data_IF_247046363450
#
_entry.id   IF_247046363450
#
_cell.length_a   1.000
_cell.length_b   1.000
_cell.length_c   1.000
_cell.angle_alpha   90.00
_cell.angle_beta   90.00
_cell.angle_gamma   90.00
#
_symmetry.space_group_name_H-M   'P 1'
#
loop_
_entity.id
_entity.type
_entity.pdbx_description
1 polymer ?
#
# COMPACT_ATOMS: atom_id res chain seq x y z
N UNK A 1 -6.69 -13.84 35.33
CA UNK A 1 -6.51 -14.83 34.26
C UNK A 1 -8.01 -13.83 33.59
N UNK A 2 -8.08 -12.42 32.83
CA UNK A 2 -8.98 -12.23 31.98
C UNK A 2 -8.95 -12.85 30.48
N UNK A 3 -10.15 -13.65 30.25
CA UNK A 3 -10.33 -14.03 28.98
C UNK A 3 -10.05 -13.14 28.31
N UNK A 4 -9.17 -13.22 27.30
CA UNK A 4 -8.78 -12.44 26.17
C UNK A 4 -10.11 -13.05 25.14
N UNK A 5 -11.15 -12.12 24.87
CA UNK A 5 -12.00 -11.69 23.94
C UNK A 5 -11.23 -12.29 22.39
N UNK A 6 -11.15 -13.06 21.93
CA UNK A 6 -10.25 -13.38 21.03
C UNK A 6 -10.88 -12.38 19.75
N UNK A 7 -10.13 -10.90 19.65
CA UNK A 7 -10.59 -9.69 18.75
C UNK A 7 -9.92 -10.19 17.28
N UNK A 8 -10.56 -9.99 16.08
CA UNK A 8 -10.78 -11.01 15.26
C UNK A 8 -9.36 -9.56 14.39
N UNK A 9 -8.65 -9.81 13.93
CA UNK A 9 -7.48 -8.68 13.89
C UNK A 9 -7.87 -8.28 12.81
N UNK A 10 -8.74 -8.60 11.70
CA UNK A 10 -9.01 -8.09 10.36
C UNK A 10 -10.35 -7.02 10.47
N UNK A 11 -11.25 -6.83 11.57
CA UNK A 11 -11.62 -5.91 12.09
C UNK A 11 -11.35 -4.85 13.09
N UNK A 12 -10.60 -5.14 14.30
CA UNK A 12 -9.76 -4.48 15.34
C UNK A 12 -8.66 -3.47 14.93
N UNK A 13 -7.97 -4.03 13.81
CA UNK A 13 -6.84 -3.58 13.20
C UNK A 13 -7.71 -1.77 12.67
N UNK A 14 -8.57 -1.37 12.63
CA UNK A 14 -8.96 -0.35 11.89
C UNK A 14 -8.99 0.29 12.56
N UNK A 15 -9.69 0.25 14.45
CA UNK A 15 -10.24 1.06 15.55
C UNK A 15 -9.35 1.35 16.76
N UNK A 16 -8.45 -0.31 17.00
CA UNK A 16 -7.72 -0.76 17.71
C UNK A 16 -6.34 -1.04 17.71
N UNK A 17 -5.49 0.07 16.59
CA UNK A 17 -4.54 -1.02 15.86
C UNK A 17 -3.30 -1.51 16.73
N UNK A 18 -3.11 -0.66 17.96
CA UNK A 18 -2.28 -0.77 19.07
C UNK A 18 -2.03 -2.46 19.78
N UNK A 19 -3.65 -2.33 20.35
CA UNK A 19 -4.16 -3.70 21.42
C UNK A 19 -3.75 -4.98 19.96
N UNK A 20 -4.80 -4.41 18.92
CA UNK A 20 -4.20 -5.34 17.80
C UNK A 20 -2.58 -5.99 17.27
N UNK A 21 -2.17 -4.94 16.98
CA UNK A 21 -0.81 -6.05 17.07
C UNK A 21 -0.34 -6.45 18.12
N UNK A 22 0.05 -5.93 19.12
CA UNK A 22 0.01 -6.22 20.23
C UNK A 22 -0.78 -7.89 20.60
N UNK A 23 -1.86 -8.35 20.26
CA UNK A 23 -2.31 -9.69 20.41
C UNK A 23 -1.36 -10.61 19.08
N UNK A 24 -1.74 -10.22 17.91
CA UNK A 24 -1.22 -10.88 16.87
C UNK A 24 0.22 -11.14 17.10
N UNK A 25 1.47 -10.00 17.93
CA UNK A 25 3.00 -10.35 18.61
C UNK A 25 2.61 -11.92 19.53
N UNK A 26 1.62 -12.03 20.18
CA UNK A 26 1.80 -12.54 21.36
C UNK A 26 1.35 -14.13 20.84
N UNK A 27 0.88 -14.47 19.98
CA UNK A 27 0.03 -15.29 19.09
C UNK A 27 0.59 -15.86 18.00
N UNK A 28 0.48 -15.34 16.81
CA UNK A 28 1.48 -15.82 15.93
C UNK A 28 1.93 -14.23 14.95
N UNK A 29 2.83 -13.65 14.90
CA UNK A 29 3.55 -12.39 14.14
C UNK A 29 3.65 -12.51 12.66
N UNK A 30 3.64 -14.25 12.45
CA UNK A 30 3.78 -14.15 10.87
C UNK A 30 3.14 -14.69 10.07
N UNK A 31 2.01 -15.23 10.79
CA UNK A 31 1.03 -15.59 10.38
C UNK A 31 -0.03 -14.93 9.22
N UNK A 32 0.11 -15.07 7.98
CA UNK A 32 -0.49 -14.27 6.80
C UNK A 32 -0.44 -13.10 6.80
N UNK A 33 1.04 -12.65 6.97
CA UNK A 33 1.75 -11.35 6.71
C UNK A 33 2.17 -11.33 4.85
N UNK A 34 2.60 -12.76 4.86
CA UNK A 34 2.74 -12.77 3.03
C UNK A 34 1.83 -12.75 2.21
N UNK A 35 0.44 -13.30 2.76
CA UNK A 35 -0.81 -13.35 1.99
C UNK A 35 -1.52 -12.00 1.81
N UNK A 36 -1.26 -11.15 3.26
CA UNK A 36 -1.58 -9.65 3.39
C UNK A 36 -0.61 -8.62 2.44
N UNK A 37 0.48 -9.38 2.44
CA UNK A 37 1.12 -8.39 1.59
C UNK A 37 1.07 -8.61 -0.05
N UNK A 38 0.90 -9.91 -0.41
CA UNK A 38 0.33 -9.72 -1.64
C UNK A 38 -1.35 -9.49 -2.15
N UNK A 39 -1.91 -9.24 -1.64
CA UNK A 39 -3.35 -8.68 -1.55
C UNK A 39 -2.90 -7.38 -1.48
N UNK A 40 -2.50 -7.03 -0.46
CA UNK A 40 -2.12 -5.51 -0.74
C UNK A 40 -1.87 -4.79 -2.01
N UNK A 41 -1.10 -5.52 -2.39
CA UNK A 41 0.07 -5.36 -3.66
C UNK A 41 -1.27 -5.13 -4.59
N UNK A 42 -2.25 -5.70 -4.92
CA UNK A 42 -2.69 -6.14 -6.21
C UNK A 42 -3.81 -4.72 -5.99
N UNK A 43 -4.00 -3.87 -5.11
CA UNK A 43 -4.60 -2.69 -5.14
C UNK A 43 -3.54 -1.35 -5.98
N UNK A 44 -2.00 -1.52 -5.31
CA UNK A 44 -0.93 -0.71 -6.23
C UNK A 44 -0.70 -1.28 -7.40
N UNK A 45 -0.91 -2.44 -7.68
CA UNK A 45 -0.89 -2.79 -9.31
C UNK A 45 -1.81 -2.41 -10.39
N UNK A 46 -3.20 -2.56 -9.52
CA UNK A 46 -4.54 -2.02 -10.20
C UNK A 46 -4.72 -0.02 -10.74
N UNK A 47 -4.04 0.39 -9.35
CA UNK A 47 -3.83 2.20 -8.97
C UNK A 47 -2.83 2.31 -10.48
N UNK A 48 -1.73 2.01 -10.41
CA UNK A 48 -0.71 2.07 -11.53
C UNK A 48 -0.72 1.47 -12.85
N UNK A 49 -1.63 0.49 -12.91
CA UNK A 49 -2.05 -0.41 -14.14
C UNK A 49 -2.25 0.56 -15.31
N UNK A 50 -1.79 0.63 -16.45
CA UNK A 50 -2.63 1.47 -17.73
C UNK A 50 -2.29 0.10 -18.72
N UNK A 51 -3.48 0.63 -19.27
CA UNK A 51 -4.04 -0.46 -20.56
C UNK A 51 -3.34 -0.40 -21.96
N UNK A 52 -2.48 -1.67 -22.68
CA UNK A 52 -1.86 -1.11 -24.17
C UNK A 52 -3.08 0.17 -24.91
N UNK A 53 -2.91 0.33 -25.89
CA UNK A 53 -3.45 1.52 -27.09
C UNK A 53 -4.06 0.16 -28.30
N UNK A 54 -5.25 0.01 -27.97
CA UNK A 54 -5.54 -0.70 -28.84
C UNK A 54 -6.01 -2.08 -28.85
N UNK A 55 -6.27 -2.06 -27.48
CA UNK A 55 -6.50 -3.53 -26.90
C UNK A 55 -6.89 -4.73 -28.27
N UNK A 56 -5.90 -5.45 -27.97
CA UNK A 56 -6.06 -6.69 -28.81
C UNK A 56 -6.42 -7.89 -28.29
N UNK A 57 -6.01 -8.26 -26.93
CA UNK A 57 -6.35 -9.41 -25.54
C UNK A 57 -7.64 -8.81 -25.10
N UNK A 58 -8.06 -10.32 -23.90
CA UNK A 58 -8.87 -9.84 -23.38
C UNK A 58 -8.43 -8.99 -22.06
N UNK A 59 -9.15 -8.70 -21.39
CA UNK A 59 -8.15 -7.29 -20.23
C UNK A 59 -7.70 -8.35 -19.11
N UNK A 60 -8.22 -9.95 -18.89
CA UNK A 60 -7.15 -10.38 -17.50
C UNK A 60 -5.75 -11.03 -18.46
N UNK A 61 -5.81 -10.95 -19.45
CA UNK A 61 -4.26 -11.14 -20.36
C UNK A 61 -3.90 -10.00 -20.16
N UNK A 62 -4.29 -9.04 -20.13
CA UNK A 62 -3.15 -7.99 -19.73
C UNK A 62 -3.02 -7.41 -18.39
N UNK A 63 -3.79 -7.65 -17.62
CA UNK A 63 -3.70 -7.61 -16.42
C UNK A 63 -3.15 -8.74 -15.38
N UNK A 64 -3.35 -10.02 -15.90
CA UNK A 64 -2.76 -11.96 -15.08
C UNK A 64 -1.26 -11.28 -14.69
N UNK A 65 -0.49 -10.88 -15.56
CA UNK A 65 1.18 -10.70 -15.61
C UNK A 65 1.42 -9.97 -14.63
N UNK A 66 0.85 -8.72 -14.81
CA UNK A 66 1.29 -7.19 -14.13
C UNK A 66 0.76 -7.50 -12.21
N UNK A 67 -0.47 -8.34 -12.26
CA UNK A 67 -0.94 -8.50 -11.00
C UNK A 67 0.57 -9.96 -10.08
N UNK A 68 0.90 -10.74 -11.07
CA UNK A 68 2.13 -11.80 -10.64
C UNK A 68 3.55 -11.24 -10.75
N UNK A 69 3.64 -9.91 -11.35
CA UNK A 69 5.13 -9.09 -10.91
C UNK A 69 5.17 -8.34 -9.88
N UNK A 70 3.70 -7.64 -9.74
CA UNK A 70 3.32 -6.71 -8.95
C UNK A 70 3.66 -7.26 -7.53
N UNK A 71 2.73 -8.56 -7.23
CA UNK A 71 2.99 -9.05 -5.77
C UNK A 71 4.29 -9.98 -5.58
N UNK A 72 5.42 -10.27 -6.85
CA UNK A 72 6.74 -11.06 -6.65
C UNK A 72 7.17 -9.94 -5.93
N UNK A 73 7.46 -8.63 -7.16
CA UNK A 73 8.23 -7.90 -6.43
C UNK A 73 7.70 -6.88 -5.16
N UNK A 74 6.63 -6.28 -4.38
CA UNK A 74 5.80 -5.77 -3.62
C UNK A 74 6.52 -6.94 -2.37
N UNK A 75 6.55 -7.98 -2.69
CA UNK A 75 7.43 -9.10 -1.27
C UNK A 75 9.03 -8.45 -1.21
N UNK A 76 9.45 -8.60 -2.33
CA UNK A 76 10.88 -8.03 -2.07
C UNK A 76 10.90 -6.51 -1.31
N UNK A 77 10.50 -5.32 -1.78
CA UNK A 77 9.68 -4.21 -1.33
C UNK A 77 9.57 -4.44 0.29
N UNK A 78 8.60 -5.16 0.04
CA UNK A 78 8.31 -5.49 1.73
C UNK A 78 9.30 -5.64 3.09
N UNK A 79 10.02 -6.94 2.16
CA UNK A 79 11.44 -7.15 3.23
C UNK A 79 12.50 -5.88 3.40
N UNK A 80 13.11 -4.96 2.76
CA UNK A 80 13.44 -3.67 2.50
C UNK A 80 12.68 -2.65 2.94
N UNK A 81 11.34 -2.57 3.20
CA UNK A 81 10.63 -1.70 3.79
C UNK A 81 10.77 -1.98 5.15
N UNK A 82 10.68 -3.50 5.68
CA UNK A 82 10.83 -3.92 6.87
C UNK A 82 12.36 -3.97 7.62
N UNK A 83 13.07 -4.14 7.25
CA UNK A 83 14.95 -4.07 7.55
C UNK A 83 14.81 -2.35 7.12
N UNK A 84 14.58 -1.35 7.04
CA UNK A 84 14.75 -0.18 7.01
C UNK A 84 14.23 0.25 8.09
N UNK A 85 13.25 0.55 8.11
CA UNK A 85 12.05 1.01 9.66
C UNK A 85 13.00 0.35 10.61
N UNK A 86 13.43 -1.28 10.85
CA UNK A 86 13.97 -1.53 11.74
C UNK A 86 15.19 -0.90 11.77
N UNK A 87 16.43 -0.64 10.67
CA UNK A 87 17.63 -0.05 10.78
C UNK A 87 17.51 1.41 11.31
N UNK A 88 16.48 2.15 10.97
CA UNK A 88 16.72 3.60 11.27
C UNK A 88 15.75 3.53 12.81
N UNK A 89 14.78 2.37 12.74
CA UNK A 89 13.73 2.65 14.28
C UNK A 89 14.82 2.30 15.62
N UNK A 90 15.76 1.62 15.36
CA UNK A 90 17.06 1.37 16.65
C UNK A 90 18.14 2.03 16.64
N UNK A 91 18.32 2.81 15.78
CA UNK A 91 18.62 4.02 15.72
C UNK A 91 18.29 5.31 16.70
N UNK A 92 16.44 5.70 16.58
CA UNK A 92 15.93 6.34 17.14
C UNK A 92 15.49 5.42 19.06
N UNK A 93 16.25 4.65 19.01
CA UNK A 93 15.88 4.19 20.39
C UNK A 93 15.17 2.57 20.04
N UNK A 94 15.08 2.09 19.25
CA UNK A 94 13.80 1.04 19.17
C UNK A 94 14.10 -0.20 19.20
N UNK A 95 13.03 -1.06 19.84
CA UNK A 95 13.16 -1.92 20.35
C UNK A 95 12.67 -3.20 20.04
N UNK A 96 12.19 -2.93 18.63
CA UNK A 96 11.06 -3.99 18.11
C UNK A 96 11.99 -5.36 17.39
N UNK A 97 11.84 -6.25 17.19
CA UNK A 97 12.41 -7.43 16.49
C UNK A 97 11.90 -7.43 15.09
N UNK A 98 12.44 -7.91 13.94
CA UNK A 98 11.97 -8.12 12.41
C UNK A 98 11.10 -8.21 12.11
N UNK A 99 10.41 -9.57 12.81
CA UNK A 99 9.40 -10.31 13.03
C UNK A 99 8.28 -9.21 13.48
N UNK A 100 8.62 -8.72 14.48
CA UNK A 100 7.31 -7.68 14.72
C UNK A 100 6.89 -6.54 14.01
N UNK A 101 8.12 -6.17 13.80
CA UNK A 101 7.93 -4.52 12.68
C UNK A 101 7.01 -5.46 10.99
N UNK A 102 7.45 -6.61 10.84
CA UNK A 102 7.28 -7.46 9.90
C UNK A 102 5.23 -7.31 9.87
N UNK A 103 5.00 -8.00 11.31
CA UNK A 103 3.46 -8.07 11.61
C UNK A 103 2.65 -6.69 11.89
N UNK A 104 3.53 -5.68 12.48
CA UNK A 104 2.90 -4.41 12.09
C UNK A 104 3.05 -3.79 10.83
N UNK A 105 4.06 -3.93 10.22
CA UNK A 105 3.98 -3.52 8.38
C UNK A 105 2.77 -4.40 7.93
N UNK A 106 2.52 -5.52 8.07
CA UNK A 106 2.01 -6.42 6.92
C UNK A 106 0.55 -5.84 7.21
N UNK A 107 0.40 -5.88 8.86
CA UNK A 107 -1.22 -5.77 9.31
C UNK A 107 -1.25 -4.44 8.87
N UNK A 108 -0.86 -3.59 9.60
CA UNK A 108 -1.51 -2.16 8.62
C UNK A 108 -1.96 -1.80 7.57
N UNK A 109 -1.72 -2.76 6.68
CA UNK A 109 -2.05 -2.75 5.23
C UNK A 109 -3.34 -3.70 5.11
N UNK A 110 -4.19 -4.10 6.15
CA UNK A 110 -5.55 -4.42 6.63
C UNK A 110 -6.84 -3.66 5.91
N UNK A 111 -6.69 -1.98 6.15
CA UNK A 111 -7.82 -1.32 5.05
C UNK A 111 -7.60 -1.49 3.69
N UNK A 112 -6.18 -1.44 3.07
CA UNK A 112 -6.21 -1.41 1.72
C UNK A 112 -6.47 -3.18 1.27
N UNK A 113 -6.77 -3.77 2.06
CA UNK A 113 -6.88 -5.45 1.42
C UNK A 113 -8.72 -4.93 1.24
N UNK A 114 -9.27 -4.45 2.03
CA UNK A 114 -10.45 -4.41 2.40
C UNK A 114 -10.90 -3.54 0.69
N UNK A 115 -9.79 -2.76 -0.16
CA UNK A 115 -9.97 -1.93 -0.93
C UNK A 115 -10.57 -2.82 -2.05
N UNK A 116 -10.02 -4.38 -2.38
CA UNK A 116 -10.34 -5.16 -3.03
C UNK A 116 -11.43 -5.43 -3.73
N UNK A 117 -12.54 -5.31 -2.69
CA UNK A 117 -14.59 -5.37 -3.34
C UNK A 117 -14.56 -3.76 -3.83
N UNK A 118 -14.20 -3.06 -3.62
CA UNK A 118 -14.25 -1.80 -4.62
C UNK A 118 -13.59 -2.05 -5.63
N UNK A 119 -12.45 -2.32 -5.98
CA UNK A 119 -11.85 -2.45 -7.20
C UNK A 119 -12.58 -3.67 -8.25
N UNK A 120 -13.34 -4.56 -7.81
CA UNK A 120 -14.04 -5.59 -8.33
C UNK A 120 -15.23 -4.80 -8.61
N UNK A 121 -15.95 -4.13 -8.35
CA UNK A 121 -17.54 -3.56 -8.15
C UNK A 121 -16.95 -2.28 -9.31
N UNK A 122 -16.00 -1.32 -9.40
CA UNK A 122 -15.48 -0.37 -10.06
C UNK A 122 -15.00 -1.36 -11.72
N UNK A 123 -14.63 -2.66 -11.89
CA UNK A 123 -14.46 -3.23 -12.82
C UNK A 123 -15.39 -3.62 -13.51
N UNK A 124 -16.52 -4.21 -13.00
CA UNK A 124 -17.69 -4.79 -13.33
C UNK A 124 -18.57 -3.20 -13.82
N UNK A 125 -18.53 -2.50 -13.02
CA UNK A 125 -19.14 -1.30 -13.54
C UNK A 125 -19.09 -0.70 -14.75
N UNK A 126 -17.70 -0.32 -14.92
CA UNK A 126 -16.74 0.62 -15.53
C UNK A 126 -15.89 0.42 -16.54
N UNK A 127 -15.78 -1.31 -16.26
CA UNK A 127 -15.11 -2.21 -17.52
C UNK A 127 -13.52 -2.20 -17.90
N UNK A 128 -13.29 -1.82 -19.00
CA UNK A 128 -11.99 -1.78 -19.37
C UNK A 128 -11.22 0.07 -19.17
N UNK A 129 -12.40 0.66 -18.99
CA UNK A 129 -12.19 2.48 -18.96
C UNK A 129 -11.51 2.53 -17.52
N UNK A 130 -11.75 1.97 -16.67
CA UNK A 130 -11.50 2.25 -15.22
C UNK A 130 -9.52 2.68 -15.42
N UNK A 131 -8.95 1.99 -16.50
CA UNK A 131 -7.68 1.94 -16.43
C UNK A 131 -7.68 3.05 -17.90
N UNK A 132 -6.55 3.85 -17.77
CA UNK A 132 -5.86 4.54 -18.66
C UNK A 132 -5.23 3.95 -19.48
N UNK A 133 -5.20 4.18 -21.07
CA UNK A 133 -4.89 3.64 -22.05
C UNK A 133 -3.18 4.78 -22.22
N UNK A 134 -2.29 3.78 -22.64
CA UNK A 134 -0.87 4.29 -23.44
C UNK A 134 0.53 4.55 -21.91
N UNK A 135 1.45 5.25 -22.67
CA UNK A 135 2.51 5.01 -21.45
C UNK A 135 2.14 6.17 -20.80
N UNK A 136 2.88 6.11 -19.37
CA UNK A 136 2.71 7.21 -18.38
C UNK A 136 3.03 8.43 -19.31
N UNK A 137 2.99 9.65 -19.30
CA UNK A 137 3.41 10.57 -19.38
C UNK A 137 4.47 10.77 -18.71
N UNK A 138 6.01 11.44 -19.37
CA UNK A 138 7.23 11.56 -18.74
C UNK A 138 6.71 12.67 -17.55
N UNK A 139 7.10 12.34 -16.06
CA UNK A 139 6.81 12.88 -14.99
C UNK A 139 5.56 13.56 -15.13
N UNK A 140 4.59 13.02 -14.76
CA UNK A 140 2.54 13.77 -14.59
C UNK A 140 2.98 13.58 -13.15
N UNK A 141 3.17 14.82 -12.09
CA UNK A 141 3.12 15.16 -10.68
C UNK A 141 1.58 15.12 -10.09
N UNK A 142 0.75 15.38 -10.58
CA UNK A 142 -0.65 15.13 -11.17
C UNK A 142 -1.34 13.91 -10.73
N UNK A 143 -0.53 13.26 -10.09
CA UNK A 143 -1.31 11.47 -9.97
C UNK A 143 -2.94 11.51 -9.37
N UNK A 144 -3.29 13.17 -8.85
CA UNK A 144 -4.33 13.74 -8.33
C UNK A 144 -5.37 13.85 -9.54
N UNK A 145 -4.52 13.52 -10.92
CA UNK A 145 -5.89 14.31 -11.85
C UNK A 145 -6.13 13.03 -12.36
N UNK A 146 -5.52 12.36 -12.45
CA UNK A 146 -6.11 10.38 -12.31
C UNK A 146 -7.17 9.75 -11.63
N UNK A 147 -7.26 10.76 -10.15
CA UNK A 147 -8.60 10.16 -8.89
C UNK A 147 -10.01 11.18 -9.59
N UNK A 148 -9.72 11.89 -10.31
CA UNK A 148 -10.55 13.11 -10.73
C UNK A 148 -10.91 12.95 -11.94
N UNK A 149 -10.24 11.53 -12.66
CA UNK A 149 -10.96 11.75 -14.42
C UNK A 149 -12.22 11.73 -14.59
N UNK A 150 -13.03 12.34 -15.03
CA UNK A 150 -14.44 12.47 -15.41
C UNK A 150 -14.39 11.29 -16.14
N UNK A 151 -15.08 10.11 -15.93
CA UNK A 151 -15.27 8.64 -16.79
C UNK A 151 -16.79 8.34 -16.46
N UNK A 152 -17.07 8.19 -17.64
CA UNK A 152 -18.81 7.85 -17.85
C UNK A 152 -19.22 8.41 -18.94
N UNK A 153 -20.41 7.78 -19.55
CA UNK A 153 -21.16 8.99 -20.48
C UNK A 153 -22.38 9.74 -19.75
N UNK A 154 -22.75 9.81 -18.71
CA UNK A 154 -23.08 10.64 -17.34
C UNK A 154 -22.70 11.02 -16.56
N UNK A 155 -23.10 12.41 -15.97
CA UNK A 155 -22.87 12.60 -14.89
C UNK A 155 -22.68 11.66 -13.55
N UNK A 156 -23.57 11.30 -13.86
CA UNK A 156 -23.69 9.94 -12.34
C UNK A 156 -22.73 9.19 -11.98
N UNK A 157 -22.41 8.44 -13.38
CA UNK A 157 -21.48 7.22 -13.39
C UNK A 157 -20.13 8.12 -12.86
N UNK A 158 -19.95 9.83 -13.29
CA UNK A 158 -18.72 9.85 -13.13
C UNK A 158 -18.99 10.37 -11.38
N UNK A 159 -19.82 11.26 -10.95
CA UNK A 159 -19.81 10.91 -9.44
C UNK A 159 -19.41 9.40 -8.72
N UNK A 160 -20.05 8.22 -9.04
CA UNK A 160 -19.92 7.02 -8.92
C UNK A 160 -18.53 6.63 -9.05
N UNK A 161 -17.72 6.82 -9.84
CA UNK A 161 -16.22 6.85 -10.02
C UNK A 161 -15.87 7.41 -9.42
N UNK A 162 -16.02 8.98 -8.99
CA UNK A 162 -14.78 9.76 -8.28
C UNK A 162 -15.40 9.35 -6.69
N UNK A 163 -16.08 8.62 -6.48
CA UNK A 163 -16.59 8.24 -5.09
C UNK A 163 -15.78 7.05 -4.75
N UNK A 164 -15.82 6.07 -5.45
CA UNK A 164 -15.35 4.84 -5.58
C UNK A 164 -12.98 5.00 -5.13
N UNK A 165 -13.13 6.05 -6.09
CA UNK A 165 -11.47 6.27 -5.79
C UNK A 165 -11.64 7.03 -4.65
N UNK A 166 -11.92 7.97 -4.44
CA UNK A 166 -11.94 8.71 -2.84
C UNK A 166 -12.16 7.50 -1.78
N UNK A 167 -12.90 6.87 -1.32
CA UNK A 167 -13.16 5.49 -0.72
C UNK A 167 -11.99 4.93 -0.47
N UNK A 168 -11.60 4.13 -2.67
CA UNK A 168 -9.63 3.50 -2.20
C UNK A 168 -8.96 4.09 -1.65
N UNK A 169 -8.80 5.48 -1.99
CA UNK A 169 -8.14 6.54 -1.19
C UNK A 169 -7.94 6.37 0.21
N UNK A 170 -9.14 6.98 0.55
CA UNK A 170 -9.08 6.85 2.39
C UNK A 170 -8.88 5.55 2.97
N UNK A 171 -9.22 4.15 2.17
CA UNK A 171 -7.97 2.79 3.04
C UNK A 171 -6.85 2.92 2.76
N UNK A 172 -5.98 3.80 1.85
CA UNK A 172 -4.76 3.75 1.72
C UNK A 172 -4.21 4.95 2.72
N UNK A 173 -4.88 6.27 2.97
CA UNK A 173 -4.71 6.76 4.33
C UNK A 173 -4.97 6.41 5.88
N UNK A 174 -5.49 5.59 5.60
CA UNK A 174 -6.17 4.73 7.25
C UNK A 174 -4.89 3.90 7.25
N UNK A 175 -4.47 3.10 6.17
CA UNK A 175 -3.39 1.96 6.46
C UNK A 175 -2.31 3.01 6.90
N UNK A 176 -1.99 4.29 6.42
CA UNK A 176 -0.77 4.76 6.88
C UNK A 176 -0.78 5.39 8.58
N UNK A 177 -2.27 5.64 9.01
CA UNK A 177 -2.28 5.93 10.08
C UNK A 177 -1.97 4.77 11.15
N UNK A 178 -2.83 3.83 10.61
CA UNK A 178 -2.50 2.18 11.11
C UNK A 178 -1.18 2.04 11.61
N UNK A 179 -0.62 2.14 10.37
CA UNK A 179 1.17 1.67 10.37
C UNK A 179 1.71 2.59 11.47
N UNK A 180 1.58 4.06 11.22
CA UNK A 180 1.85 4.81 12.32
C UNK A 180 2.20 4.55 14.04
N UNK A 181 0.67 3.96 13.70
CA UNK A 181 0.42 2.94 15.49
C UNK A 181 0.77 2.35 15.72
N UNK A 182 0.89 1.06 14.72
CA UNK A 182 1.52 0.16 15.04
C UNK A 182 3.22 -0.07 14.91
N UNK A 183 3.67 0.72 14.47
CA UNK A 183 5.19 1.19 14.24
C UNK A 183 5.34 1.40 15.73
N UNK A 184 4.56 2.62 16.34
CA UNK A 184 4.87 3.08 17.37
C UNK A 184 5.04 2.50 18.70
N UNK A 185 3.71 1.35 18.53
CA UNK A 185 3.63 0.38 19.62
C UNK A 185 4.21 -0.53 19.66
N UNK A 186 4.96 -1.39 18.87
CA UNK A 186 6.00 -2.32 18.28
C UNK A 186 7.67 -1.47 18.67
N UNK A 187 7.54 -0.77 18.53
CA UNK A 187 9.05 0.09 18.66
C UNK A 187 9.08 0.60 20.19
N UNK A 188 7.88 0.90 20.51
CA UNK A 188 8.11 1.64 22.12
C UNK A 188 7.95 2.64 22.13
N UNK A 189 7.94 3.22 21.32
CA UNK A 189 7.78 4.93 20.92
C UNK A 189 6.65 5.48 20.60
N UNK A 190 6.38 7.15 20.85
CA UNK A 190 5.87 8.02 20.25
C UNK A 190 5.03 7.72 18.91
N UNK A 191 3.90 8.19 18.52
CA UNK A 191 3.86 8.22 17.09
C UNK A 191 4.65 9.32 16.12
N UNK A 192 4.82 10.32 16.84
CA UNK A 192 5.56 11.34 16.03
C UNK A 192 7.40 10.80 16.04
N UNK A 193 7.81 10.08 16.60
CA UNK A 193 9.21 9.22 16.70
C UNK A 193 8.57 7.92 15.61
N UNK A 194 7.61 7.41 15.44
CA UNK A 194 7.35 6.49 14.21
C UNK A 194 7.06 7.17 13.02
N UNK A 195 6.35 8.35 12.76
CA UNK A 195 6.56 8.79 11.75
C UNK A 195 7.72 9.75 10.97
N UNK A 196 8.69 10.02 12.51
CA UNK A 196 10.25 10.08 11.90
C UNK A 196 11.02 9.13 11.23
N UNK A 197 10.77 7.77 11.75
CA UNK A 197 11.20 6.36 11.27
C UNK A 197 10.41 6.34 10.37
N UNK A 198 9.44 6.19 9.87
CA UNK A 198 9.18 6.04 8.16
C UNK A 198 9.52 7.00 7.33
N UNK A 199 9.31 7.83 8.27
CA UNK A 199 10.13 9.23 6.97
C UNK A 199 11.46 9.12 6.93
N UNK A 200 12.24 8.50 7.41
CA UNK A 200 14.00 8.72 7.47
C UNK A 200 14.44 7.07 6.74
N UNK A 201 13.47 6.31 6.68
CA UNK A 201 13.73 5.30 5.69
C UNK A 201 13.06 5.45 4.84
N UNK A 202 11.78 6.11 4.32
CA UNK A 202 12.12 6.23 3.27
C UNK A 202 13.09 7.04 2.26
N UNK A 203 13.47 8.23 2.95
CA UNK A 203 14.94 9.00 2.34
C UNK A 203 16.27 8.20 2.39
N UNK A 204 16.34 7.24 2.53
CA UNK A 204 17.47 6.47 2.98
C UNK A 204 17.51 5.83 1.53
N UNK A 205 16.63 5.55 0.55
CA UNK A 205 16.12 5.37 -0.46
C UNK A 205 15.99 5.88 -1.77
N UNK A 206 14.95 6.95 -1.59
CA UNK A 206 14.68 7.52 -2.35
C UNK A 206 15.86 9.06 -2.93
N UNK A 207 16.77 9.37 -2.17
CA UNK A 207 17.60 10.14 -2.35
C UNK A 207 18.27 9.31 -3.32
N UNK A 208 19.98 8.27 -2.62
CA UNK A 208 19.97 7.67 -3.71
C UNK A 208 19.94 7.26 -5.57
N UNK A 209 18.54 6.72 -4.94
CA UNK A 209 18.01 6.59 -6.31
C UNK A 209 17.47 8.03 -7.18
N UNK A 210 17.16 8.86 -6.30
CA UNK A 210 17.07 10.31 -7.09
C UNK A 210 18.05 10.98 -7.35
N UNK A 211 19.25 11.02 -6.88
CA UNK A 211 20.96 11.35 -7.68
C UNK A 211 21.14 10.44 -8.35
N UNK A 212 20.90 8.79 -8.56
CA UNK A 212 21.28 8.32 -9.43
C UNK A 212 20.97 8.48 -11.02
N UNK A 213 19.18 8.58 -11.21
CA UNK A 213 18.45 8.59 -11.91
C UNK A 213 18.89 10.51 -12.34
N UNK A 214 19.14 11.27 -11.79
CA UNK A 214 19.60 13.04 -11.71
C UNK A 214 21.10 12.63 -12.78
N UNK A 215 21.63 12.03 -12.41
CA UNK A 215 23.29 11.93 -12.79
C UNK A 215 22.96 11.39 -14.02
N UNK A 216 22.04 10.01 -14.21
CA UNK A 216 21.97 9.47 -15.49
C UNK A 216 21.03 10.41 -16.58
N UNK A 217 20.12 11.51 -16.40
CA UNK A 217 19.53 12.33 -17.23
C UNK A 217 20.49 13.64 -17.60
N UNK A 218 21.82 14.18 -16.94
CA UNK A 218 22.67 14.60 -17.78
C UNK A 218 23.63 14.46 -18.32
N UNK A 219 23.67 12.76 -17.72
CA UNK A 219 25.17 12.17 -18.81
C UNK A 219 24.47 11.79 -20.58
N UNK A 220 22.84 12.04 -21.15
CA UNK A 220 22.95 11.90 -22.30
C UNK A 220 22.66 12.90 -22.83
N UNK A 221 23.69 12.81 -24.04
CA UNK A 221 24.15 13.95 -24.89
C UNK A 221 22.55 13.87 -26.07
#
# INVERSE_FOLDING_TARGET
MISALRVYPWFSIWLRPRATVRQIIQTQPLAWTLVIVALASINTTLSNFRLSVGLRSSLIAEVAPHLLVGALFAILIFYLQVYLLQMVGSRLGGKASFEEIQAAVAWSRGPVVWALPLWAAKIAIFGPQVFPQGAMPRINISGIGMFFRPLGSSPNEAILFGALNVLIGVMGIWGLVILLNCLAEVQGFSIWKAFQNLLLAALVVTIPVGLFLLANLTIRP
#
